data_IF_119957749230
#
_entry.id   IF_119957749230
#
_cell.length_a   1.000
_cell.length_b   1.000
_cell.length_c   1.000
_cell.angle_alpha   90.00
_cell.angle_beta   90.00
_cell.angle_gamma   90.00
#
_symmetry.space_group_name_H-M   'P 1'
#
loop_
_entity.id
_entity.type
_entity.pdbx_description
1 polymer ?
#
# COMPACT_ATOMS: atom_id res chain seq x y z
N UNK A 1 18.96 29.95 -4.96
CA UNK A 1 20.00 28.98 -5.32
C UNK A 1 19.20 27.93 -5.06
N UNK A 2 20.11 26.66 -6.16
CA UNK A 2 18.91 25.75 -6.00
C UNK A 2 20.04 24.84 -4.91
N UNK A 3 18.50 23.90 -4.26
CA UNK A 3 19.21 23.43 -2.86
C UNK A 3 19.35 21.75 -3.17
N UNK A 4 20.20 21.04 -3.04
CA UNK A 4 20.27 19.53 -2.50
C UNK A 4 19.52 19.00 -1.44
N UNK A 5 18.30 18.64 -1.44
CA UNK A 5 18.01 17.55 -0.24
C UNK A 5 17.80 16.67 -0.31
N UNK A 6 18.95 15.74 1.03
CA UNK A 6 18.96 14.22 0.61
C UNK A 6 17.64 13.29 1.37
N UNK A 7 17.39 12.19 0.85
CA UNK A 7 16.43 11.94 1.44
C UNK A 7 17.23 10.33 1.66
N UNK A 8 17.04 9.69 3.17
CA UNK A 8 17.49 7.87 4.08
C UNK A 8 16.76 7.56 4.29
N UNK A 9 16.74 6.59 3.73
CA UNK A 9 15.85 5.69 4.61
C UNK A 9 16.51 3.74 4.95
N UNK A 10 16.24 3.64 6.01
CA UNK A 10 16.62 2.46 6.49
C UNK A 10 15.01 1.37 6.76
N UNK A 11 15.62 -0.22 6.48
CA UNK A 11 14.03 -1.47 7.01
C UNK A 11 15.10 -1.26 8.35
N UNK A 12 14.35 -2.42 8.94
CA UNK A 12 14.52 -3.29 10.20
C UNK A 12 15.61 -4.16 10.00
N UNK A 13 15.58 -5.04 8.81
CA UNK A 13 16.89 -5.51 9.08
C UNK A 13 18.02 -4.95 8.25
N UNK A 14 18.06 -4.06 8.08
CA UNK A 14 19.28 -2.93 7.45
C UNK A 14 19.39 -1.70 8.35
N UNK A 15 20.12 -1.58 9.80
CA UNK A 15 20.16 -0.55 10.89
C UNK A 15 21.05 0.41 10.61
N UNK A 16 21.71 0.29 9.39
CA UNK A 16 22.84 1.50 9.30
C UNK A 16 22.71 2.14 8.27
N UNK A 17 22.66 3.16 9.11
CA UNK A 17 22.13 4.93 7.94
C UNK A 17 23.43 5.56 7.37
N UNK A 18 24.65 5.38 8.10
CA UNK A 18 26.18 6.08 8.22
C UNK A 18 26.38 5.57 6.58
N UNK A 19 26.23 4.35 6.03
CA UNK A 19 26.53 4.33 4.38
C UNK A 19 25.94 6.07 3.18
N UNK A 20 24.36 5.77 4.07
CA UNK A 20 23.55 6.44 2.85
C UNK A 20 23.68 7.77 3.53
N UNK A 21 23.89 8.71 4.82
CA UNK A 21 24.41 9.92 5.02
C UNK A 21 25.74 10.23 4.52
N UNK A 22 26.85 9.40 4.47
CA UNK A 22 28.24 9.68 3.87
C UNK A 22 28.38 9.96 2.36
N UNK A 23 27.04 9.13 1.81
CA UNK A 23 27.04 9.42 0.37
C UNK A 23 26.12 10.35 0.00
N UNK A 24 25.21 10.95 0.71
CA UNK A 24 24.42 12.28 0.45
C UNK A 24 24.91 13.46 1.00
N UNK A 25 25.96 13.45 1.58
CA UNK A 25 26.92 14.80 2.33
C UNK A 25 27.33 14.76 1.15
N UNK A 26 28.32 13.36 0.71
CA UNK A 26 29.63 14.01 -0.36
C UNK A 26 28.86 14.16 -1.95
N UNK A 27 27.62 13.72 -2.07
CA UNK A 27 26.18 14.67 -3.12
C UNK A 27 26.33 16.46 -3.10
N UNK A 28 26.63 16.52 -1.54
CA UNK A 28 26.25 18.15 -1.55
C UNK A 28 24.93 18.61 -0.80
N UNK A 29 24.26 17.17 -0.49
CA UNK A 29 23.30 17.59 0.12
C UNK A 29 23.41 18.47 1.28
N UNK A 30 22.45 19.85 1.21
CA UNK A 30 22.58 20.58 2.67
C UNK A 30 21.89 19.80 3.64
N UNK A 31 20.29 19.24 3.80
CA UNK A 31 19.49 19.18 4.34
C UNK A 31 18.92 17.41 4.25
N UNK A 32 19.09 16.40 5.30
CA UNK A 32 19.36 15.18 5.05
C UNK A 32 18.06 14.61 5.91
N UNK A 33 16.96 14.06 5.62
CA UNK A 33 15.69 13.78 6.14
C UNK A 33 15.94 11.89 6.15
N UNK A 34 15.96 11.22 7.07
CA UNK A 34 16.22 9.82 7.75
C UNK A 34 14.96 9.46 8.37
N UNK A 35 14.88 8.22 7.74
CA UNK A 35 13.25 7.53 7.98
C UNK A 35 13.50 5.66 8.48
N UNK A 36 13.13 5.65 9.64
CA UNK A 36 13.32 4.55 10.04
C UNK A 36 11.73 3.50 10.09
N UNK A 37 11.99 2.92 9.03
CA UNK A 37 11.01 2.19 8.69
C UNK A 37 11.06 0.96 9.78
N UNK A 38 9.86 1.14 10.80
CA UNK A 38 9.52 0.00 11.46
C UNK A 38 8.38 -0.87 10.85
N UNK A 39 8.81 -2.35 10.24
CA UNK A 39 8.01 -3.11 9.49
C UNK A 39 6.34 -2.95 9.70
N UNK A 40 5.71 -2.46 10.85
CA UNK A 40 4.38 -2.07 11.19
C UNK A 40 3.42 -0.73 10.67
N UNK A 41 4.42 0.55 10.29
CA UNK A 41 4.01 1.35 9.91
C UNK A 41 4.18 2.28 8.99
N UNK A 42 2.91 2.15 8.12
CA UNK A 42 2.52 2.63 6.96
C UNK A 42 3.26 4.66 6.36
N UNK A 43 3.71 5.17 7.28
CA UNK A 43 3.72 6.54 7.84
C UNK A 43 4.81 6.93 7.33
N UNK A 44 5.27 7.88 6.74
CA UNK A 44 6.37 8.15 6.67
C UNK A 44 6.51 9.89 6.59
N UNK A 45 6.41 10.31 8.22
CA UNK A 45 6.80 11.45 8.92
C UNK A 45 7.86 12.19 8.19
N UNK A 46 9.13 11.72 7.76
CA UNK A 46 10.13 12.29 7.52
C UNK A 46 10.31 12.77 5.67
N UNK A 47 9.40 11.89 5.39
CA UNK A 47 9.33 12.16 3.84
C UNK A 47 8.39 12.88 3.28
N UNK A 48 7.30 13.00 3.75
CA UNK A 48 6.18 14.12 4.16
C UNK A 48 6.85 15.37 4.58
N UNK A 49 7.75 15.74 5.34
CA UNK A 49 8.68 16.61 5.91
C UNK A 49 9.55 17.33 4.78
N UNK A 50 10.11 16.47 4.33
CA UNK A 50 11.27 16.40 3.02
C UNK A 50 10.46 17.09 1.77
N UNK A 51 9.29 16.37 1.26
CA UNK A 51 8.23 17.29 0.08
C UNK A 51 7.71 18.17 0.50
N UNK A 52 7.72 18.60 1.66
CA UNK A 52 6.95 19.90 2.05
C UNK A 52 8.27 20.95 2.06
N UNK A 53 9.34 20.57 2.26
CA UNK A 53 10.59 21.42 2.28
C UNK A 53 11.41 22.21 1.02
N UNK A 54 11.25 21.41 0.50
CA UNK A 54 11.47 21.52 -1.49
C UNK A 54 10.68 21.99 -2.30
N UNK A 55 11.69 23.21 -3.12
CA UNK A 55 11.01 24.00 -3.76
C UNK A 55 10.80 23.95 -4.94
N UNK A 56 10.76 24.63 -6.06
CA UNK A 56 11.21 24.48 -7.09
C UNK A 56 11.98 25.03 -7.63
N UNK A 57 13.01 24.04 -8.62
CA UNK A 57 14.44 24.19 -8.58
C UNK A 57 15.21 23.36 -8.13
N UNK A 58 14.66 22.61 -6.75
CA UNK A 58 15.31 22.28 -5.85
C UNK A 58 15.52 20.67 -6.34
N UNK A 59 16.64 20.03 -5.80
CA UNK A 59 17.04 18.51 -6.56
C UNK A 59 16.77 18.13 -5.23
N UNK A 60 15.58 16.80 -5.27
CA UNK A 60 15.84 15.52 -4.35
C UNK A 60 16.74 14.22 -4.54
N UNK A 61 17.44 14.45 -4.02
CA UNK A 61 18.64 13.14 -4.17
C UNK A 61 18.30 11.81 -2.90
N UNK A 62 18.72 10.98 -3.42
CA UNK A 62 18.49 9.49 -2.49
C UNK A 62 19.96 8.93 -3.52
N UNK A 63 20.44 7.82 -2.09
CA UNK A 63 21.53 7.11 -2.13
C UNK A 63 21.22 5.87 -3.66
N UNK A 64 19.71 5.72 -3.55
CA UNK A 64 19.46 4.57 -4.12
C UNK A 64 17.75 4.16 -4.66
N UNK A 65 17.34 4.12 -5.78
CA UNK A 65 15.67 3.81 -6.05
C UNK A 65 14.82 3.30 -4.68
N UNK A 66 15.62 2.13 -4.30
CA UNK A 66 14.36 1.66 -3.18
C UNK A 66 14.50 2.07 -1.99
N UNK A 67 15.28 2.86 -1.74
CA UNK A 67 15.62 3.93 -0.25
C UNK A 67 13.81 5.34 -0.68
N UNK A 68 14.02 5.52 -1.67
CA UNK A 68 12.49 6.13 -2.01
C UNK A 68 11.20 5.43 -2.30
N UNK A 69 11.32 4.56 -2.89
CA UNK A 69 9.68 4.02 -3.30
C UNK A 69 9.50 2.88 -2.39
N UNK A 70 8.41 2.10 -2.33
CA UNK A 70 7.85 0.93 -1.47
C UNK A 70 7.68 -0.17 -2.81
N UNK A 71 7.51 0.78 -3.94
CA UNK A 71 7.55 -0.50 -5.36
C UNK A 71 8.19 0.77 -6.07
N UNK A 72 8.07 -0.20 -7.42
CA UNK A 72 8.57 0.87 -8.68
C UNK A 72 7.18 1.74 -9.26
N UNK A 73 6.26 1.30 -8.90
CA UNK A 73 4.86 2.61 -9.18
C UNK A 73 5.03 3.26 -8.23
N UNK A 74 5.24 3.32 -6.77
CA UNK A 74 4.96 4.14 -5.66
C UNK A 74 6.62 5.42 -6.23
N UNK A 75 7.50 4.98 -6.84
CA UNK A 75 8.54 5.81 -6.96
C UNK A 75 7.86 6.52 -8.61
N UNK A 76 7.79 6.44 -9.51
CA UNK A 76 7.51 6.48 -10.35
C UNK A 76 6.34 8.25 -10.53
N UNK A 77 5.65 7.59 -9.02
CA UNK A 77 4.12 8.75 -9.14
C UNK A 77 4.90 9.19 -8.23
N UNK A 78 6.16 9.63 -7.22
CA UNK A 78 6.53 10.43 -6.57
C UNK A 78 7.36 11.33 -7.57
N UNK A 79 8.70 10.77 -8.12
CA UNK A 79 8.73 11.54 -9.25
C UNK A 79 7.99 12.26 -10.34
N UNK A 80 6.89 11.78 -10.82
CA UNK A 80 5.62 12.59 -11.44
C UNK A 80 5.56 13.80 -10.13
N UNK A 81 5.20 13.87 -9.05
CA UNK A 81 4.91 14.88 -8.01
C UNK A 81 5.85 15.78 -8.21
N UNK A 82 7.63 15.18 -7.99
CA UNK A 82 8.22 16.40 -8.24
C UNK A 82 8.38 16.89 -9.45
N UNK A 83 8.36 16.53 -10.65
CA UNK A 83 8.24 16.77 -12.25
C UNK A 83 7.38 18.16 -12.23
N UNK A 84 5.96 17.64 -12.04
CA UNK A 84 5.10 18.57 -11.82
C UNK A 84 5.25 20.11 -10.86
N UNK A 85 6.27 19.87 -9.74
CA UNK A 85 6.51 21.00 -9.14
C UNK A 85 7.59 21.36 -9.41
N UNK A 86 8.29 21.30 -10.82
CA UNK A 86 9.38 21.80 -11.07
C UNK A 86 10.99 21.84 -10.00
N UNK A 87 11.17 20.31 -9.70
CA UNK A 87 11.94 19.60 -8.50
C UNK A 87 12.24 18.70 -9.21
N UNK A 88 14.10 18.61 -9.31
CA UNK A 88 14.38 17.49 -9.84
C UNK A 88 14.90 16.27 -8.92
N UNK A 89 15.03 15.53 -9.65
CA UNK A 89 15.35 13.99 -8.55
C UNK A 89 16.54 13.21 -9.14
N UNK A 90 17.47 12.68 -8.21
CA UNK A 90 18.81 12.04 -8.48
C UNK A 90 18.67 11.15 -7.42
N UNK A 91 19.48 10.12 -8.38
CA UNK A 91 19.17 8.60 -7.43
C UNK A 91 21.47 8.89 -7.83
N UNK A 92 22.08 8.35 -6.09
CA UNK A 92 23.24 8.55 -6.72
C UNK A 92 23.89 6.89 -7.27
N UNK A 93 23.18 5.95 -6.13
CA UNK A 93 23.99 4.68 -7.05
C UNK A 93 23.75 4.41 -8.04
N UNK A 94 21.89 4.28 -8.61
CA UNK A 94 22.01 4.61 -9.98
C UNK A 94 22.41 5.27 -11.41
N UNK A 95 22.93 6.47 -10.93
CA UNK A 95 22.94 7.96 -11.77
C UNK A 95 22.19 8.20 -12.61
N UNK A 96 20.65 8.19 -11.92
CA UNK A 96 19.86 8.26 -13.00
C UNK A 96 19.11 9.68 -12.30
N UNK A 97 19.01 10.84 -13.32
CA UNK A 97 18.74 12.20 -13.05
C UNK A 97 17.27 12.64 -13.71
N UNK A 98 16.14 13.32 -13.23
CA UNK A 98 15.40 13.72 -14.48
C UNK A 98 15.39 15.07 -14.65
N UNK A 99 16.91 16.03 -14.14
CA UNK A 99 17.29 17.23 -14.58
C UNK A 99 17.19 17.71 -16.40
N UNK A 100 17.57 16.26 -16.36
CA UNK A 100 17.84 16.44 -18.13
C UNK A 100 16.93 15.47 -18.89
N UNK A 101 16.64 15.72 -20.27
CA UNK A 101 15.77 14.75 -21.62
C UNK A 101 16.46 13.78 -21.16
N UNK A 102 17.67 13.21 -21.25
CA UNK A 102 18.02 11.82 -21.10
C UNK A 102 17.90 11.15 -20.09
N UNK A 103 17.93 11.92 -18.84
CA UNK A 103 17.38 11.30 -17.79
C UNK A 103 15.74 11.17 -17.55
N UNK A 104 14.77 12.04 -18.02
CA UNK A 104 13.60 12.02 -17.86
C UNK A 104 13.28 10.56 -18.97
N UNK A 105 13.88 10.72 -19.97
CA UNK A 105 13.56 9.49 -20.91
C UNK A 105 13.39 7.73 -20.44
N UNK A 106 14.55 7.67 -19.55
CA UNK A 106 15.24 6.80 -18.37
C UNK A 106 13.89 6.65 -17.70
N UNK A 107 13.75 7.62 -17.14
CA UNK A 107 12.73 7.59 -15.60
C UNK A 107 11.38 7.11 -17.12
N UNK A 108 10.80 7.71 -17.71
CA UNK A 108 9.24 7.06 -18.48
C UNK A 108 9.60 5.97 -18.65
N UNK A 109 10.59 5.21 -19.02
CA UNK A 109 10.98 3.38 -19.65
C UNK A 109 10.97 3.05 -18.55
N UNK A 110 11.31 3.43 -17.51
CA UNK A 110 11.28 2.84 -16.03
C UNK A 110 9.69 2.73 -15.35
N UNK A 111 8.96 3.75 -15.71
CA UNK A 111 7.38 4.28 -15.48
C UNK A 111 6.45 3.01 -16.04
N UNK A 112 6.72 2.93 -17.91
CA UNK A 112 6.46 1.95 -18.42
C UNK A 112 6.50 0.80 -18.41
N UNK A 113 7.73 -0.19 -17.42
CA UNK A 113 8.24 -1.16 -17.09
C UNK A 113 7.25 -1.68 -15.68
N UNK A 114 7.65 -0.64 -14.50
CA UNK A 114 6.73 -0.52 -13.60
C UNK A 114 5.64 -1.07 -13.94
N UNK A 115 4.38 -0.08 -14.95
CA UNK A 115 2.92 -0.51 -15.19
C UNK A 115 2.91 -2.01 -16.07
N UNK A 116 3.99 -2.11 -17.07
CA UNK A 116 3.78 -4.01 -17.03
C UNK A 116 3.93 -4.51 -16.47
N UNK A 117 4.97 -4.72 -15.08
CA UNK A 117 4.74 -5.53 -14.51
C UNK A 117 3.69 -6.26 -13.34
N UNK A 118 3.26 -4.78 -13.26
CA UNK A 118 1.71 -4.42 -12.40
C UNK A 118 0.81 -5.50 -13.16
N UNK A 119 0.63 -5.15 -14.72
CA UNK A 119 -0.22 -5.78 -15.22
C UNK A 119 -0.30 -7.11 -15.00
N UNK A 120 0.96 -7.52 -15.41
CA UNK A 120 1.37 -8.88 -15.23
C UNK A 120 1.17 -10.12 -14.34
N UNK A 121 1.22 -9.35 -13.30
CA UNK A 121 1.24 -9.78 -11.68
C UNK A 121 -0.52 -10.10 -11.83
N UNK A 122 -1.35 -9.32 -12.02
CA UNK A 122 -2.42 -9.15 -12.05
C UNK A 122 -3.04 -10.03 -12.80
N UNK A 123 -3.02 -10.24 -14.35
CA UNK A 123 -3.12 -11.17 -15.49
C UNK A 123 -2.47 -12.49 -14.71
N UNK A 124 -1.66 -13.13 -14.09
CA UNK A 124 -1.31 -14.54 -13.88
C UNK A 124 -2.48 -14.80 -12.79
N UNK A 125 -2.44 -14.03 -11.50
CA UNK A 125 -3.20 -14.07 -10.32
C UNK A 125 -4.65 -14.25 -10.62
N UNK A 126 -5.55 -13.40 -11.77
CA UNK A 126 -7.03 -13.53 -12.16
C UNK A 126 -7.05 -14.94 -13.05
N UNK A 127 -5.44 -15.06 -13.80
CA UNK A 127 -5.91 -16.80 -14.28
C UNK A 127 -5.47 -17.67 -13.08
N UNK A 128 -4.97 -17.73 -12.28
CA UNK A 128 -4.80 -18.68 -11.26
C UNK A 128 -6.12 -18.54 -10.57
N UNK A 129 -6.48 -17.96 -10.43
CA UNK A 129 -7.93 -17.37 -9.38
C UNK A 129 -9.35 -18.21 -10.08
N UNK A 130 -9.27 -17.97 -11.64
CA UNK A 130 -10.19 -18.63 -12.59
C UNK A 130 -10.11 -20.08 -12.36
N UNK A 131 -8.55 -20.86 -12.67
CA UNK A 131 -8.23 -22.05 -12.46
C UNK A 131 -8.64 -22.92 -11.12
N UNK A 132 -8.39 -21.79 -10.55
CA UNK A 132 -9.12 -22.55 -8.58
C UNK A 132 -10.17 -22.47 -9.07
N UNK A 133 -11.18 -21.87 -9.33
CA UNK A 133 -12.87 -21.80 -9.08
C UNK A 133 -13.15 -22.61 -10.27
N UNK A 134 -12.98 -22.90 -11.23
CA UNK A 134 -12.90 -24.34 -12.59
C UNK A 134 -12.70 -25.55 -11.69
N UNK A 135 -11.69 -25.27 -10.83
CA UNK A 135 -11.65 -26.58 -9.78
C UNK A 135 -12.40 -26.83 -8.40
N UNK A 136 -13.17 -26.02 -8.47
CA UNK A 136 -14.25 -26.13 -7.40
C UNK A 136 -13.71 -25.19 -6.06
N UNK A 137 -13.23 -24.46 -6.33
CA UNK A 137 -12.11 -23.24 -4.97
C UNK A 137 -13.00 -22.48 -5.20
N UNK A 138 -14.32 -21.91 -4.45
CA UNK A 138 -14.78 -20.83 -4.79
C UNK A 138 -14.01 -19.22 -3.59
N UNK A 139 -12.88 -19.60 -2.71
CA UNK A 139 -12.79 -18.27 -2.37
C UNK A 139 -13.24 -17.90 -1.28
N UNK A 140 -12.93 -16.72 -0.57
CA UNK A 140 -13.50 -15.61 0.35
C UNK A 140 -13.41 -15.72 1.52
N UNK A 141 -13.91 -15.13 2.62
CA UNK A 141 -14.47 -15.31 3.70
C UNK A 141 -15.04 -15.92 4.03
N UNK A 142 -15.06 -17.45 4.85
CA UNK A 142 -15.78 -18.55 4.84
C UNK A 142 -17.22 -17.95 6.26
N UNK A 143 -18.62 -18.85 5.29
CA UNK A 143 -19.35 -18.18 6.23
C UNK A 143 -19.65 -18.38 7.63
N UNK A 144 -19.96 -17.06 8.54
CA UNK A 144 -19.80 -17.40 9.87
C UNK A 144 -21.19 -18.13 10.68
N UNK A 145 -21.90 -18.74 9.85
CA UNK A 145 -22.72 -19.54 10.12
C UNK A 145 -23.43 -20.88 8.65
N UNK A 146 -22.91 -21.96 9.58
CA UNK A 146 -23.60 -22.89 8.56
C UNK A 146 -25.03 -23.24 8.31
N UNK A 147 -25.02 -23.84 7.60
CA UNK A 147 -26.25 -24.33 7.11
C UNK A 147 -27.64 -24.73 8.32
N UNK A 148 -26.82 -25.77 9.64
CA UNK A 148 -28.16 -26.10 10.40
C UNK A 148 -28.06 -25.11 11.51
N UNK A 149 -27.10 -24.10 11.90
CA UNK A 149 -27.18 -22.78 12.49
C UNK A 149 -28.04 -21.78 11.64
N UNK A 150 -28.35 -21.77 10.55
CA UNK A 150 -29.35 -20.94 9.90
C UNK A 150 -30.57 -22.01 10.22
N UNK A 151 -31.15 -23.03 10.05
CA UNK A 151 -32.04 -23.70 10.60
C UNK A 151 -32.70 -22.98 11.67
N UNK A 152 -31.81 -23.57 13.00
CA UNK A 152 -31.76 -23.19 14.54
C UNK A 152 -32.07 -21.89 14.61
N UNK A 153 -31.15 -20.96 14.45
CA UNK A 153 -31.65 -19.42 14.42
C UNK A 153 -33.29 -18.89 13.61
N UNK A 154 -33.27 -19.62 12.54
CA UNK A 154 -34.81 -19.45 11.65
C UNK A 154 -36.00 -20.07 12.46
N UNK A 155 -36.11 -21.41 13.42
CA UNK A 155 -36.71 -21.40 14.57
C UNK A 155 -36.78 -20.56 15.35
N UNK A 156 -35.51 -20.38 16.09
CA UNK A 156 -35.94 -19.62 17.23
C UNK A 156 -36.46 -18.22 17.25
N UNK A 157 -36.39 -17.20 16.21
CA UNK A 157 -36.80 -16.34 15.71
C UNK A 157 -38.35 -16.16 15.54
N UNK A 158 -38.80 -17.54 15.16
CA UNK A 158 -40.39 -17.38 14.66
C UNK A 158 -41.27 -17.32 17.00
N UNK A 159 -40.71 -17.48 17.38
CA UNK A 159 -41.05 -17.09 18.85
C UNK A 159 -41.27 -16.42 19.19
N UNK A 160 -41.84 -15.52 19.44
CA UNK A 160 -42.17 -13.61 19.81
C UNK A 160 -41.83 -13.68 20.93
N UNK A 161 -41.36 -14.29 21.85
CA UNK A 161 -40.46 -13.94 23.43
C UNK A 161 -38.60 -14.07 22.81
N UNK A 162 -38.45 -14.37 22.05
CA UNK A 162 -36.89 -14.18 21.61
C UNK A 162 -36.55 -12.85 20.67
N UNK A 163 -35.44 -12.36 21.45
CA UNK A 163 -34.88 -11.09 21.09
C UNK A 163 -34.23 -11.61 19.69
N UNK A 164 -33.52 -10.72 18.45
CA UNK A 164 -32.56 -11.01 17.64
C UNK A 164 -31.63 -10.99 18.27
N UNK A 165 -31.01 -9.76 18.95
CA UNK A 165 -29.86 -9.18 19.58
C UNK A 165 -29.35 -10.70 20.72
N UNK A 166 -30.36 -11.27 21.42
CA UNK A 166 -29.86 -12.41 22.30
C UNK A 166 -29.32 -13.55 21.50
N UNK A 167 -30.04 -13.87 20.33
CA UNK A 167 -29.66 -14.92 18.84
C UNK A 167 -28.55 -14.67 18.47
N UNK A 168 -28.28 -13.16 18.48
CA UNK A 168 -27.01 -12.89 17.75
C UNK A 168 -25.54 -12.93 18.86
N UNK A 169 -25.79 -12.86 20.02
CA UNK A 169 -25.04 -13.23 21.23
C UNK A 169 -24.71 -14.57 21.39
N UNK A 170 -25.37 -15.20 21.10
CA UNK A 170 -25.60 -16.89 21.26
C UNK A 170 -24.59 -17.46 20.15
N UNK A 171 -24.82 -17.31 19.19
CA UNK A 171 -24.16 -17.84 17.70
C UNK A 171 -22.77 -16.77 17.52
N UNK A 172 -22.51 -15.90 18.50
CA UNK A 172 -21.47 -15.00 18.33
C UNK A 172 -20.90 -14.02 17.22
N UNK A 173 -22.26 -14.02 16.62
CA UNK A 173 -22.35 -13.23 15.44
C UNK A 173 -23.49 -11.69 15.12
N UNK A 174 -22.86 -11.02 14.54
CA UNK A 174 -23.83 -9.15 14.72
C UNK A 174 -24.98 -9.51 14.14
N UNK A 175 -26.00 -8.64 15.03
CA UNK A 175 -27.23 -8.78 14.02
C UNK A 175 -27.57 -8.37 12.92
N UNK A 176 -26.46 -7.81 11.91
CA UNK A 176 -26.23 -7.66 10.69
C UNK A 176 -26.28 -9.04 9.81
N UNK A 177 -24.72 -9.89 10.48
CA UNK A 177 -24.42 -10.78 9.44
C UNK A 177 -25.85 -11.84 9.72
N UNK A 178 -26.68 -11.92 11.08
CA UNK A 178 -27.81 -12.80 11.57
C UNK A 178 -28.62 -12.51 10.41
N UNK A 179 -29.37 -11.12 10.29
CA UNK A 179 -30.24 -10.86 9.05
C UNK A 179 -29.76 -11.18 7.40
N UNK A 180 -28.76 -10.79 7.24
CA UNK A 180 -28.01 -11.39 6.12
C UNK A 180 -28.15 -12.96 5.74
N UNK A 181 -28.16 -13.47 6.98
CA UNK A 181 -28.37 -15.14 6.16
C UNK A 181 -30.25 -15.53 6.76
N UNK A 182 -30.45 -15.01 7.21
CA UNK A 182 -31.87 -16.10 7.64
C UNK A 182 -33.14 -14.66 7.27
N UNK A 183 -32.66 -13.09 6.83
CA UNK A 183 -33.54 -12.31 6.17
C UNK A 183 -34.20 -11.48 7.28
N UNK A 184 -35.74 -11.50 7.39
CA UNK A 184 -36.66 -10.99 8.00
C UNK A 184 -37.77 -12.29 7.89
N UNK A 185 -37.33 -12.74 9.93
CA UNK A 185 -38.53 -13.87 9.95
C UNK A 185 -39.56 -13.20 10.67
N UNK A 186 -40.79 -13.37 10.49
CA UNK A 186 -42.13 -13.09 10.68
C UNK A 186 -42.34 -14.06 11.95
N UNK A 187 -42.44 -13.39 13.11
CA UNK A 187 -42.78 -14.12 14.16
C UNK A 187 -44.33 -15.21 14.10
N UNK A 188 -44.34 -16.64 15.23
CA UNK A 188 -45.80 -17.04 14.46
C UNK A 188 -47.13 -16.48 15.13
N UNK A 189 -48.09 -16.12 14.39
CA UNK A 189 -49.40 -15.81 15.39
C UNK A 189 -49.94 -16.47 16.13
#
# INVERSE_FOLDING_TARGET
MNQHIGYARVSTDDQNLDLQRDALKNAGCSIIYEEKASGKTTDRPEFEQCIKALRAGDTLVVWRLDRLGRSLPDLVQIVAELEQRNIGFESLTEKIETGSAAGRLVFHVFAALSEFERNLIRERTRAGLAAARARGRSGGRKPKLDDQQIREIKALLREPDIQVADVARRYGVSRTTLYKHVGVVAPRQ
#
